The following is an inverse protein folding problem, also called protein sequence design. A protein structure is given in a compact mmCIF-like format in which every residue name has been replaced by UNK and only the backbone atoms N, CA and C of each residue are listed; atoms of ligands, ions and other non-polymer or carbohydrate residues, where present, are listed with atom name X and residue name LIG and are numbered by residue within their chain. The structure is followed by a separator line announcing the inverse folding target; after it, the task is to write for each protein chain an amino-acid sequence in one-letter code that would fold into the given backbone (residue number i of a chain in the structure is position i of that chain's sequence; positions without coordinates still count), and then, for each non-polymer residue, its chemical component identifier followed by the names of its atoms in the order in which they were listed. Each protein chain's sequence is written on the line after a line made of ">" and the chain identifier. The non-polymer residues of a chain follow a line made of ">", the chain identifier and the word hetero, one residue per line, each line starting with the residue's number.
data_IF_913802947844
#
_entry.id   IF_913802947844
#
_cell.length_a   1.000
_cell.length_b   1.000
_cell.length_c   1.000
_cell.angle_alpha   90.00
_cell.angle_beta   90.00
_cell.angle_gamma   90.00
#
_symmetry.space_group_name_H-M   'P 1'
#
loop_
_entity.id
_entity.type
_entity.pdbx_description
1 polymer ?
#
# COMPACT_ATOMS: atom_id res chain seq x y z
N UNK A 1 18.20 45.30 -42.21
CA UNK A 1 17.38 44.86 -41.63
C UNK A 1 17.46 43.29 -41.58
N UNK A 2 17.93 42.85 -40.40
CA UNK A 2 18.27 41.45 -39.93
C UNK A 2 16.76 41.05 -39.83
N UNK A 3 16.27 39.54 -40.29
CA UNK A 3 15.38 39.08 -40.64
C UNK A 3 15.82 37.89 -39.73
N UNK A 4 15.05 37.67 -38.39
CA UNK A 4 15.94 36.46 -37.20
C UNK A 4 15.68 34.92 -37.57
N UNK A 5 16.35 34.57 -38.14
CA UNK A 5 15.58 32.64 -38.46
C UNK A 5 14.71 31.97 -37.59
N UNK A 6 13.55 31.40 -37.87
CA UNK A 6 12.72 30.87 -37.87
C UNK A 6 13.56 29.22 -36.67
N UNK A 7 14.65 29.33 -36.42
CA UNK A 7 15.15 28.28 -36.32
C UNK A 7 16.18 28.22 -34.31
N UNK A 8 15.28 28.07 -33.66
CA UNK A 8 15.55 27.25 -32.69
C UNK A 8 14.14 27.18 -31.18
N UNK A 9 13.13 27.57 -31.74
CA UNK A 9 12.24 26.89 -30.00
C UNK A 9 12.28 25.69 -29.60
N UNK A 10 13.28 24.73 -29.69
CA UNK A 10 12.66 23.46 -29.64
C UNK A 10 13.56 23.00 -28.04
N UNK A 11 13.79 24.23 -27.53
CA UNK A 11 14.68 24.38 -26.26
C UNK A 11 13.91 24.10 -24.82
N UNK A 12 12.43 24.45 -25.23
CA UNK A 12 11.68 24.58 -23.90
C UNK A 12 10.55 24.46 -24.00
N UNK A 13 11.04 22.96 -24.05
CA UNK A 13 9.67 22.12 -22.98
C UNK A 13 10.51 21.09 -22.07
N UNK A 14 10.94 21.50 -21.19
CA UNK A 14 10.98 20.09 -19.93
C UNK A 14 9.86 19.62 -19.75
N UNK A 15 8.52 19.43 -20.32
CA UNK A 15 7.50 18.32 -20.60
C UNK A 15 7.78 17.05 -21.42
N UNK A 16 8.16 16.06 -20.62
CA UNK A 16 8.71 14.83 -21.45
C UNK A 16 6.92 14.35 -21.34
N UNK A 17 6.21 14.45 -22.86
CA UNK A 17 5.21 13.98 -22.94
C UNK A 17 4.89 12.38 -22.07
N UNK A 18 3.89 12.25 -21.05
CA UNK A 18 4.05 11.06 -20.42
C UNK A 18 2.75 10.00 -21.48
N UNK A 19 3.88 8.91 -21.70
CA UNK A 19 3.63 8.16 -22.74
C UNK A 19 2.28 7.42 -22.76
N UNK A 20 1.38 7.14 -23.39
CA UNK A 20 0.08 6.91 -23.86
C UNK A 20 0.07 5.38 -23.23
N UNK A 21 -1.03 4.81 -22.76
CA UNK A 21 -0.99 3.12 -22.22
C UNK A 21 -0.60 2.58 -23.31
N UNK A 22 -0.81 2.63 -24.21
CA UNK A 22 -0.12 1.92 -25.64
C UNK A 22 1.26 1.65 -25.95
N UNK A 23 2.00 3.03 -25.84
CA UNK A 23 3.60 2.85 -25.39
C UNK A 23 4.30 2.42 -24.55
N UNK A 24 3.32 1.85 -23.14
CA UNK A 24 4.01 1.46 -22.08
C UNK A 24 4.51 0.10 -22.32
N UNK A 25 5.41 -0.97 -21.74
CA UNK A 25 5.44 -2.29 -21.95
C UNK A 25 4.10 -2.88 -20.95
N UNK A 26 3.81 -3.75 -21.66
CA UNK A 26 2.15 -5.00 -20.89
C UNK A 26 3.25 -4.96 -19.63
N UNK A 27 2.30 -4.04 -18.60
CA UNK A 27 2.54 -4.69 -17.05
C UNK A 27 2.70 -5.72 -16.28
N UNK A 28 3.58 -6.33 -16.53
CA UNK A 28 3.79 -7.85 -16.02
C UNK A 28 2.61 -7.79 -15.01
N UNK A 29 1.51 -8.84 -15.06
CA UNK A 29 0.63 -9.38 -13.86
C UNK A 29 1.34 -9.61 -12.78
N UNK A 30 0.96 -8.81 -11.43
CA UNK A 30 1.41 -9.05 -10.32
C UNK A 30 0.97 -10.71 -9.58
N UNK A 31 1.88 -11.27 -10.17
CA UNK A 31 1.76 -12.36 -9.64
C UNK A 31 1.31 -12.41 -7.49
N UNK A 32 0.35 -12.87 -6.81
CA UNK A 32 0.23 -12.86 -5.89
C UNK A 32 1.41 -13.46 -4.51
N UNK A 33 1.62 -12.60 -3.91
CA UNK A 33 3.15 -13.36 -3.27
C UNK A 33 2.80 -13.14 -2.06
N UNK A 34 2.79 -14.21 -0.55
CA UNK A 34 2.42 -14.22 0.33
C UNK A 34 3.99 -13.52 0.91
N UNK A 35 3.95 -12.85 1.81
CA UNK A 35 5.14 -12.07 2.55
C UNK A 35 5.12 -13.14 3.47
N UNK A 36 6.95 -13.67 3.45
CA UNK A 36 7.17 -14.92 4.67
C UNK A 36 7.43 -14.31 5.85
N UNK A 37 7.39 -12.90 6.16
CA UNK A 37 7.72 -12.25 7.12
C UNK A 37 7.06 -10.65 7.65
N UNK A 38 6.62 -10.36 8.43
CA UNK A 38 6.29 -9.25 8.75
C UNK A 38 6.63 -8.30 9.96
N UNK A 39 6.54 -7.28 9.63
CA UNK A 39 6.69 -6.12 10.89
C UNK A 39 5.49 -5.37 11.68
N UNK A 40 6.13 -5.79 13.23
CA UNK A 40 4.95 -5.07 13.81
C UNK A 40 5.26 -3.65 13.77
N UNK A 41 4.67 -2.73 13.42
CA UNK A 41 4.54 -1.02 13.55
C UNK A 41 4.33 -0.88 14.95
N UNK A 42 3.87 0.73 14.63
CA UNK A 42 3.29 1.05 15.85
C UNK A 42 2.08 2.64 15.57
N UNK A 43 0.91 2.77 16.61
CA UNK A 43 0.65 3.82 16.30
C UNK A 43 0.22 4.70 17.97
N UNK A 44 0.61 6.31 18.15
CA UNK A 44 0.84 6.35 19.14
C UNK A 44 -0.30 7.51 19.00
N UNK A 45 -1.33 7.65 20.40
CA UNK A 45 -2.33 8.04 20.65
C UNK A 45 -2.13 8.74 22.07
N UNK A 46 -2.33 10.24 22.13
CA UNK A 46 -2.27 11.00 23.60
C UNK A 46 -3.48 10.60 24.34
N UNK A 47 -3.24 9.93 25.49
CA UNK A 47 -4.44 9.84 26.67
C UNK A 47 -4.37 10.11 27.67
N UNK A 48 -4.95 11.26 28.46
CA UNK A 48 -5.22 11.95 29.56
C UNK A 48 -5.54 10.83 30.77
N UNK A 49 -4.56 10.28 31.73
CA UNK A 49 -4.59 9.98 32.65
C UNK A 49 -3.96 10.46 33.84
N UNK A 50 -4.99 10.32 34.98
CA UNK A 50 -4.99 11.20 35.98
C UNK A 50 -4.60 12.92 36.02
N UNK A 51 -5.17 13.30 34.93
CA UNK A 51 -4.77 14.47 34.67
C UNK A 51 -3.62 14.94 33.67
N UNK A 52 -2.79 14.26 33.73
CA UNK A 52 -1.23 14.00 32.84
C UNK A 52 -1.99 13.34 31.49
N UNK A 53 -0.93 14.21 30.38
CA UNK A 53 -0.56 13.72 28.75
C UNK A 53 0.10 12.43 29.10
N UNK A 54 -0.21 11.61 28.70
CA UNK A 54 0.68 10.56 28.42
C UNK A 54 0.45 9.78 26.47
N UNK A 55 1.08 9.74 26.32
CA UNK A 55 1.44 8.72 24.73
C UNK A 55 1.10 6.85 25.05
N UNK A 56 0.38 6.96 24.71
CA UNK A 56 0.21 5.21 24.67
C UNK A 56 0.66 4.86 23.28
N UNK A 57 1.29 3.82 23.27
CA UNK A 57 1.86 2.98 22.08
C UNK A 57 1.21 1.89 21.39
N UNK A 58 0.41 1.62 20.47
CA UNK A 58 -0.85 0.40 20.32
C UNK A 58 0.00 -0.22 18.89
N UNK A 59 0.86 -1.27 19.38
CA UNK A 59 1.45 -2.16 18.06
C UNK A 59 0.14 -2.50 17.09
N UNK A 60 0.66 -2.51 16.05
CA UNK A 60 -0.21 -3.00 15.03
C UNK A 60 0.72 -3.78 13.89
N UNK A 61 -0.22 -4.99 13.72
CA UNK A 61 0.23 -5.73 12.18
C UNK A 61 -0.41 -4.87 10.94
N UNK A 62 0.35 -4.82 9.93
CA UNK A 62 -0.38 -4.72 8.71
C UNK A 62 0.03 -6.00 7.35
N UNK A 63 -0.96 -6.45 7.18
CA UNK A 63 -1.31 -7.86 6.10
C UNK A 63 -1.68 -7.04 4.88
N UNK A 64 -0.76 -6.96 3.54
CA UNK A 64 -1.77 -6.47 2.44
C UNK A 64 -1.03 -7.20 1.09
N UNK A 65 -1.75 -7.08 0.18
CA UNK A 65 -1.64 -7.60 -1.34
C UNK A 65 -2.44 -8.41 -1.79
N UNK A 66 -2.15 -8.63 -2.99
CA UNK A 66 -3.39 -9.52 -3.78
C UNK A 66 -3.78 -10.65 -3.28
N UNK A 67 -2.21 -11.59 -2.57
CA UNK A 67 -2.44 -13.40 -1.59
C UNK A 67 -3.38 -12.84 -0.74
N UNK A 68 -3.72 -11.98 0.12
CA UNK A 68 -5.02 -11.70 0.50
C UNK A 68 -6.38 -12.38 0.31
N UNK A 69 -6.27 -11.57 -0.95
CA UNK A 69 -7.64 -12.36 -1.75
C UNK A 69 -7.72 -13.45 -2.31
N UNK A 70 -6.64 -13.43 -2.83
CA UNK A 70 -6.49 -15.27 -2.81
C UNK A 70 -6.90 -16.54 -1.76
N UNK A 71 -6.51 -15.47 -1.11
CA UNK A 71 -7.00 -16.58 0.45
C UNK A 71 -8.53 -16.50 1.04
N UNK A 72 -9.34 -15.70 0.44
CA UNK A 72 -10.71 -15.43 0.58
C UNK A 72 -10.82 -14.05 1.17
N UNK A 73 -10.12 -13.25 1.87
CA UNK A 73 -10.27 -11.98 2.43
C UNK A 73 -10.68 -10.85 1.30
N UNK A 74 -11.86 -10.69 2.04
CA UNK A 74 -12.64 -9.79 1.34
C UNK A 74 -12.90 -8.35 2.38
N UNK A 75 -12.26 -7.22 1.60
CA UNK A 75 -12.73 -5.76 2.37
C UNK A 75 -13.78 -5.60 3.10
N UNK A 76 -14.08 -5.89 4.36
CA UNK A 76 -15.38 -5.46 4.83
C UNK A 76 -15.58 -6.49 5.90
N UNK A 77 -15.23 -7.91 5.32
CA UNK A 77 -15.80 -9.34 6.15
C UNK A 77 -14.77 -9.43 7.26
N UNK A 78 -15.30 -9.95 8.38
CA UNK A 78 -15.08 -10.14 9.80
C UNK A 78 -14.35 -11.69 9.65
N UNK A 79 -12.80 -11.70 9.74
CA UNK A 79 -12.01 -12.88 10.09
C UNK A 79 -12.11 -13.83 11.26
N UNK A 80 -11.77 -14.31 11.27
CA UNK A 80 -11.97 -15.38 12.54
C UNK A 80 -10.59 -15.20 12.76
N UNK A 81 -10.33 -15.03 14.08
CA UNK A 81 -9.06 -15.02 14.70
C UNK A 81 -8.54 -15.82 16.07
N UNK A 82 -7.59 -16.64 16.35
CA UNK A 82 -7.11 -17.14 17.29
C UNK A 82 -6.22 -17.76 17.53
N UNK A 83 -5.64 -18.22 19.07
CA UNK A 83 -4.38 -18.55 19.37
C UNK A 83 -4.18 -20.33 19.54
N UNK A 84 -3.14 -20.47 18.64
CA UNK A 84 -3.42 -22.56 18.87
C UNK A 84 -1.67 -22.21 18.64
N UNK A 85 -1.46 -23.17 19.67
CA UNK A 85 -0.01 -23.79 20.24
C UNK A 85 0.83 -21.96 19.86
N UNK A 86 0.14 -21.14 20.98
CA UNK A 86 1.29 -19.87 20.86
C UNK A 86 0.97 -19.23 19.61
N UNK A 87 0.35 -19.41 18.52
CA UNK A 87 0.71 -18.73 17.26
C UNK A 87 -0.72 -18.24 17.02
N UNK A 88 -0.95 -16.87 16.24
CA UNK A 88 -1.71 -16.36 15.86
C UNK A 88 -2.56 -16.75 14.38
N UNK A 89 -3.54 -16.99 14.21
CA UNK A 89 -4.11 -17.94 13.30
C UNK A 89 -5.31 -16.63 12.57
N UNK A 90 -5.19 -16.92 11.81
CA UNK A 90 -6.55 -15.32 11.20
C UNK A 90 -6.83 -16.20 10.06
N UNK A 91 -8.05 -16.63 10.03
CA UNK A 91 -8.87 -17.20 8.92
C UNK A 91 -10.11 -16.38 8.31
N UNK A 92 -10.19 -16.13 7.17
CA UNK A 92 -11.27 -16.00 5.68
C UNK A 92 -12.61 -16.10 6.88
N UNK A 93 -13.70 -15.31 6.63
CA UNK A 93 -14.73 -15.40 6.86
C UNK A 93 -15.35 -16.76 6.15
N UNK A 94 -15.97 -17.44 6.54
CA UNK A 94 -16.70 -18.35 6.00
C UNK A 94 -17.65 -17.71 5.25
N UNK A 95 -17.50 -18.32 3.78
CA UNK A 95 -18.46 -18.03 2.61
C UNK A 95 -19.61 -18.56 2.85
N UNK A 96 -20.67 -17.41 3.47
CA UNK A 96 -22.32 -17.69 3.18
C UNK A 96 -22.97 -18.27 1.90
#
# INVERSE_FOLDING_TARGET
>A
MLGLSLGDMARTTLFHPVPTDDERPPRRASRPRQPAQCTIGATCHDVLVDGRLQSQEIPILRLSGQWLAALGFVPGSKPQIAVVDGALVITAAPQE
#
